data_IF_371301350154
#
_entry.id   IF_371301350154
#
_cell.length_a   1.000
_cell.length_b   1.000
_cell.length_c   1.000
_cell.angle_alpha   90.00
_cell.angle_beta   90.00
_cell.angle_gamma   90.00
#
_symmetry.space_group_name_H-M   'P 1'
#
loop_
_entity.id
_entity.type
_entity.pdbx_description
1 polymer ?
#
# COMPACT_ATOMS: atom_id res chain seq x y z
N UNK A 1 11.29 -16.37 18.85
CA UNK A 1 11.99 -16.80 17.00
C UNK A 1 12.24 -15.20 16.72
N UNK A 2 13.20 -14.91 16.13
CA UNK A 2 13.89 -13.46 15.58
C UNK A 2 13.02 -13.58 14.10
N UNK A 3 12.28 -12.80 13.56
CA UNK A 3 11.32 -12.59 11.84
C UNK A 3 12.56 -11.96 10.76
N UNK A 4 13.32 -11.13 11.85
CA UNK A 4 14.78 -10.74 10.79
C UNK A 4 15.87 -11.75 10.74
N UNK A 5 15.85 -13.07 11.94
CA UNK A 5 17.37 -14.01 11.15
C UNK A 5 16.26 -15.03 10.45
N UNK A 6 15.57 -15.19 9.62
CA UNK A 6 14.57 -15.88 8.97
C UNK A 6 14.44 -14.92 7.45
N UNK A 7 14.83 -13.62 7.52
CA UNK A 7 14.84 -12.73 6.71
C UNK A 7 16.17 -12.62 5.76
N UNK A 8 16.92 -12.88 6.57
CA UNK A 8 18.51 -13.10 6.37
C UNK A 8 18.75 -14.25 5.35
N UNK A 9 17.58 -15.26 5.07
CA UNK A 9 18.14 -16.50 4.04
C UNK A 9 17.47 -16.14 2.68
N UNK A 10 16.81 -14.55 2.60
CA UNK A 10 16.34 -14.23 1.07
C UNK A 10 17.13 -13.48 0.40
N UNK A 11 18.53 -14.54 0.05
CA UNK A 11 19.53 -14.35 -0.50
C UNK A 11 19.72 -15.02 -1.71
N UNK A 12 18.34 -15.05 -2.98
CA UNK A 12 18.02 -15.63 -4.00
C UNK A 12 18.84 -15.41 -5.20
N UNK A 13 19.77 -15.25 -5.56
CA UNK A 13 20.65 -15.41 -6.88
C UNK A 13 20.04 -16.31 -7.50
N UNK A 14 19.20 -16.19 -8.64
CA UNK A 14 18.63 -16.72 -9.56
C UNK A 14 19.04 -16.22 -10.89
N UNK A 15 19.88 -16.73 -11.79
CA UNK A 15 20.38 -16.53 -13.55
C UNK A 15 19.69 -17.57 -13.75
N UNK A 16 18.96 -16.26 -14.45
CA UNK A 16 17.73 -16.72 -15.79
C UNK A 16 18.89 -17.21 -17.14
N UNK A 17 18.24 -18.24 -17.58
CA UNK A 17 19.01 -18.16 -19.21
C UNK A 17 18.03 -18.29 -19.85
N UNK A 18 17.79 -17.26 -20.81
CA UNK A 18 16.76 -17.19 -22.15
C UNK A 18 17.47 -17.66 -23.00
N UNK A 19 16.68 -18.62 -24.20
CA UNK A 19 16.96 -19.23 -25.21
C UNK A 19 16.38 -18.02 -26.19
N UNK A 20 17.55 -17.64 -27.37
CA UNK A 20 16.71 -16.66 -28.58
C UNK A 20 16.35 -17.51 -29.49
N UNK A 21 15.72 -17.16 -30.49
CA UNK A 21 15.32 -17.72 -31.53
C UNK A 21 16.32 -18.02 -32.95
N UNK A 22 17.56 -17.39 -32.28
CA UNK A 22 18.54 -18.18 -33.20
C UNK A 22 19.87 -18.17 -32.60
N UNK A 23 19.60 -19.23 -31.61
CA UNK A 23 20.78 -20.12 -30.66
C UNK A 23 22.01 -19.23 -30.38
N UNK A 24 21.77 -18.16 -30.42
CA UNK A 24 22.65 -16.96 -29.38
C UNK A 24 22.34 -17.27 -27.74
N UNK A 25 23.09 -17.69 -27.24
CA UNK A 25 22.46 -17.54 -25.63
C UNK A 25 23.22 -15.71 -25.27
N UNK A 26 22.60 -15.26 -25.05
CA UNK A 26 22.71 -14.31 -24.79
C UNK A 26 22.56 -13.91 -23.04
N UNK A 27 23.85 -14.25 -22.20
CA UNK A 27 24.10 -14.16 -20.99
C UNK A 27 24.14 -12.53 -20.45
N UNK A 28 22.84 -12.24 -20.36
CA UNK A 28 22.26 -11.19 -19.79
C UNK A 28 22.81 -11.10 -18.51
N UNK A 29 23.64 -10.85 -17.68
CA UNK A 29 23.81 -10.74 -16.22
C UNK A 29 22.58 -9.88 -15.76
N UNK A 30 21.61 -10.00 -15.38
CA UNK A 30 20.55 -9.09 -14.49
C UNK A 30 21.15 -9.87 -13.20
N UNK A 31 22.33 -9.24 -12.62
CA UNK A 31 22.49 -9.21 -11.48
C UNK A 31 21.49 -8.56 -10.29
N UNK A 32 20.81 -9.13 -10.27
CA UNK A 32 19.87 -8.66 -9.10
C UNK A 32 20.65 -8.97 -7.75
N UNK A 33 21.62 -8.22 -7.45
CA UNK A 33 21.75 -8.12 -6.16
C UNK A 33 20.55 -7.49 -5.62
N UNK A 34 19.85 -7.61 -4.78
CA UNK A 34 19.43 -6.55 -3.69
C UNK A 34 20.47 -5.97 -2.94
N UNK A 35 21.29 -5.30 -3.40
CA UNK A 35 22.76 -4.79 -2.94
C UNK A 35 21.75 -4.13 -1.69
N UNK A 36 21.64 -4.91 -0.48
CA UNK A 36 21.73 -4.57 1.10
C UNK A 36 23.25 -3.64 0.99
N UNK A 37 23.06 -3.13 0.56
CA UNK A 37 24.64 -1.79 0.56
C UNK A 37 23.70 -0.67 0.94
N UNK A 38 23.19 -0.29 2.41
CA UNK A 38 23.21 0.80 2.73
C UNK A 38 24.70 1.49 2.42
N UNK A 39 24.99 2.36 1.44
CA UNK A 39 25.82 3.27 1.29
C UNK A 39 26.23 4.70 1.54
N UNK A 40 24.54 5.17 2.43
CA UNK A 40 24.31 6.36 2.59
C UNK A 40 23.80 6.53 4.16
N UNK A 41 24.58 7.97 4.28
CA UNK A 41 24.56 8.33 6.00
C UNK A 41 23.07 8.35 6.76
N UNK A 42 22.78 7.23 7.65
CA UNK A 42 21.68 7.58 8.28
C UNK A 42 21.14 8.64 8.56
N UNK A 43 22.38 9.11 9.28
CA UNK A 43 22.00 10.67 9.69
C UNK A 43 21.32 11.79 8.96
N UNK A 44 21.52 11.21 7.33
CA UNK A 44 20.93 12.64 6.06
C UNK A 44 19.67 12.40 6.92
N UNK A 45 19.28 10.76 6.56
CA UNK A 45 18.09 10.13 6.67
C UNK A 45 17.03 10.82 7.83
N UNK A 46 17.93 10.60 8.69
CA UNK A 46 17.03 10.64 10.20
C UNK A 46 16.36 12.40 10.23
N UNK A 47 16.97 13.58 9.93
CA UNK A 47 16.94 14.69 9.29
C UNK A 47 15.86 14.89 8.64
N UNK A 48 15.47 14.38 7.27
CA UNK A 48 14.55 14.18 6.55
C UNK A 48 13.08 13.90 7.19
N UNK A 49 13.32 12.56 7.67
CA UNK A 49 12.16 12.10 8.40
C UNK A 49 11.82 13.44 9.53
N UNK A 50 12.80 13.28 10.54
CA UNK A 50 12.23 14.81 11.68
C UNK A 50 11.71 15.99 10.94
N UNK A 51 11.86 16.16 9.61
CA UNK A 51 11.98 17.78 9.06
C UNK A 51 10.63 17.33 8.67
N UNK A 52 9.83 15.86 8.15
CA UNK A 52 8.98 15.44 7.77
C UNK A 52 8.22 15.53 8.54
N UNK A 53 7.74 14.63 9.57
CA UNK A 53 7.09 14.86 10.81
C UNK A 53 6.78 16.18 11.31
N UNK A 54 7.91 17.09 11.60
CA UNK A 54 7.28 18.25 12.12
C UNK A 54 6.29 18.97 11.32
N UNK A 55 6.29 18.94 9.66
CA UNK A 55 5.40 19.71 8.52
C UNK A 55 4.07 18.70 8.73
N UNK A 56 4.55 17.80 8.68
CA UNK A 56 3.13 16.89 8.70
C UNK A 56 2.25 17.17 10.15
N UNK A 57 2.94 17.20 11.12
CA UNK A 57 2.07 17.52 12.79
C UNK A 57 1.76 18.81 12.12
N UNK A 58 2.51 19.71 11.83
CA UNK A 58 1.90 21.13 11.58
C UNK A 58 0.44 21.35 10.61
N UNK A 59 0.68 20.64 9.48
CA UNK A 59 -0.17 20.80 8.57
C UNK A 59 -1.57 19.97 9.38
N UNK A 60 -1.60 19.09 10.01
CA UNK A 60 -2.69 18.26 10.49
C UNK A 60 -3.17 18.95 11.85
N UNK A 61 -2.61 19.36 12.57
CA UNK A 61 -2.79 20.17 13.82
C UNK A 61 -3.66 21.73 12.85
N UNK A 62 -3.09 22.31 12.49
CA UNK A 62 -3.59 23.03 11.30
C UNK A 62 -5.11 23.04 11.42
N UNK A 63 -5.32 21.86 10.56
CA UNK A 63 -6.71 21.25 10.02
C UNK A 63 -7.57 20.61 10.94
N UNK A 64 -6.95 19.84 12.26
CA UNK A 64 -7.74 18.94 12.79
C UNK A 64 -8.08 19.22 13.97
N UNK A 65 -7.13 19.93 14.63
CA UNK A 65 -6.80 20.62 16.24
C UNK A 65 -6.89 19.41 17.37
N UNK A 66 -5.61 18.64 16.83
CA UNK A 66 -5.47 17.36 17.10
C UNK A 66 -4.91 17.07 19.04
N UNK A 67 -5.56 17.33 19.42
CA UNK A 67 -4.93 17.08 21.35
C UNK A 67 -4.72 15.93 21.91
N UNK A 68 -4.18 14.74 21.09
CA UNK A 68 -3.08 13.70 21.87
C UNK A 68 -2.13 13.58 20.77
N UNK A 69 -1.50 14.25 21.19
CA UNK A 69 0.42 14.19 20.25
C UNK A 69 0.95 12.75 20.66
N UNK A 70 0.72 11.93 21.21
CA UNK A 70 1.59 10.78 21.39
C UNK A 70 1.35 9.92 20.70
N UNK A 71 0.05 9.68 19.93
CA UNK A 71 -0.44 8.89 19.40
C UNK A 71 -0.71 9.26 17.88
N UNK A 72 -0.73 10.67 17.54
CA UNK A 72 -0.68 11.52 16.45
C UNK A 72 0.45 11.39 16.07
N UNK A 73 1.41 11.19 17.08
CA UNK A 73 3.39 11.44 16.42
C UNK A 73 3.42 9.89 16.18
N UNK A 74 3.05 8.55 16.50
CA UNK A 74 3.44 7.69 15.88
C UNK A 74 2.79 6.95 14.75
N UNK A 75 2.08 6.95 14.35
CA UNK A 75 1.00 7.25 13.20
C UNK A 75 1.83 8.08 11.97
N UNK A 76 2.10 9.39 12.26
CA UNK A 76 2.92 10.02 11.81
C UNK A 76 4.21 9.80 10.79
N UNK A 77 4.89 8.98 12.02
CA UNK A 77 5.90 8.86 11.84
C UNK A 77 6.43 7.46 11.37
N UNK A 78 5.10 6.66 11.23
CA UNK A 78 5.32 4.96 10.44
C UNK A 78 4.52 5.60 8.78
N UNK A 79 3.92 6.78 9.17
CA UNK A 79 3.46 7.06 7.65
C UNK A 79 4.74 7.56 7.08
N UNK A 80 5.86 8.22 7.28
CA UNK A 80 6.50 9.14 7.09
C UNK A 80 7.70 8.19 5.95
N UNK A 81 8.18 6.87 7.08
CA UNK A 81 8.60 6.36 6.94
C UNK A 81 8.13 5.54 5.44
N UNK A 82 6.94 5.32 5.33
CA UNK A 82 6.23 4.73 4.15
C UNK A 82 6.45 5.47 2.89
N UNK A 83 6.23 6.38 3.17
CA UNK A 83 6.39 7.69 1.74
C UNK A 83 8.11 8.00 1.78
N UNK A 84 8.95 7.85 2.60
CA UNK A 84 10.04 8.51 2.28
C UNK A 84 10.71 6.95 1.32
N UNK A 85 10.53 5.55 2.20
CA UNK A 85 11.60 4.31 1.64
C UNK A 85 10.74 4.31 0.22
N UNK A 86 9.20 4.73 -0.25
CA UNK A 86 9.06 4.21 -1.07
C UNK A 86 9.30 5.42 -2.61
N UNK A 87 10.28 6.01 -2.01
CA UNK A 87 10.68 7.28 -3.12
C UNK A 87 12.04 6.74 -3.04
N UNK A 88 13.06 7.05 -4.19
CA UNK A 88 14.15 6.62 -4.98
C UNK A 88 15.29 7.58 -4.00
N UNK A 89 16.70 7.01 -3.89
CA UNK A 89 17.80 7.80 -2.87
C UNK A 89 17.77 9.25 -3.52
N UNK A 90 18.08 9.28 -5.05
CA UNK A 90 17.85 10.45 -5.34
C UNK A 90 16.85 11.63 -4.68
N UNK A 91 15.73 11.28 -4.85
CA UNK A 91 14.62 12.25 -4.81
C UNK A 91 14.96 12.78 -2.92
N UNK A 92 15.16 11.29 -2.38
CA UNK A 92 15.59 12.12 -0.55
C UNK A 92 16.21 12.63 -0.91
N UNK A 93 17.90 12.99 -1.39
CA UNK A 93 18.79 13.60 -1.27
C UNK A 93 18.57 14.78 -1.69
N UNK A 94 17.80 15.21 -2.90
CA UNK A 94 17.57 16.64 -3.62
C UNK A 94 16.08 17.26 -2.50
N UNK A 95 15.15 16.14 -1.10
CA UNK A 95 14.18 16.87 -0.87
C UNK A 95 14.76 17.70 0.08
N UNK A 96 15.96 17.73 0.81
CA UNK A 96 16.20 18.63 1.86
C UNK A 96 16.87 19.97 1.60
N UNK A 97 17.13 19.81 -0.11
CA UNK A 97 17.36 21.13 -0.73
C UNK A 97 16.33 21.97 -2.05
N UNK A 98 15.36 21.24 -1.88
CA UNK A 98 14.31 21.69 -2.88
C UNK A 98 12.78 21.68 -2.06
N UNK A 99 12.33 22.76 -2.05
CA UNK A 99 10.96 22.86 -1.11
C UNK A 99 9.74 22.38 -1.97
N UNK A 100 9.68 21.79 -3.67
CA UNK A 100 8.17 21.53 -4.23
C UNK A 100 8.52 19.94 -4.35
N UNK A 101 10.07 19.06 -3.96
CA UNK A 101 9.99 18.14 -3.70
C UNK A 101 9.55 17.63 -2.21
N UNK A 102 10.23 18.40 -1.10
CA UNK A 102 9.63 18.30 0.50
C UNK A 102 7.99 18.35 0.35
N UNK A 103 7.44 19.22 -0.24
CA UNK A 103 6.44 19.11 0.08
C UNK A 103 5.60 18.39 -0.29
N UNK A 104 5.79 17.58 -1.90
CA UNK A 104 4.95 16.55 -2.39
C UNK A 104 5.20 15.47 -1.50
N UNK A 105 6.12 15.10 -0.71
CA UNK A 105 6.58 14.08 0.14
C UNK A 105 5.35 14.47 1.29
N UNK A 106 5.22 15.35 1.90
CA UNK A 106 4.57 15.77 3.25
C UNK A 106 2.99 15.61 3.14
N UNK A 107 2.73 16.14 1.94
CA UNK A 107 1.45 15.83 1.26
C UNK A 107 1.27 14.10 1.28
N UNK A 108 2.29 12.95 0.73
CA UNK A 108 2.08 11.92 0.82
C UNK A 108 1.94 11.38 1.97
N UNK A 109 3.04 12.13 2.94
CA UNK A 109 2.79 11.33 4.51
C UNK A 109 1.76 11.41 4.87
N UNK A 110 0.95 13.11 4.58
CA UNK A 110 -0.33 13.12 5.13
C UNK A 110 -1.41 12.11 4.51
N UNK A 111 -1.42 11.85 3.32
CA UNK A 111 -2.43 11.18 2.15
C UNK A 111 -2.00 9.17 3.17
N UNK A 112 -0.38 8.60 3.76
CA UNK A 112 -0.69 7.57 4.18
C UNK A 112 -0.94 7.68 5.87
N UNK A 113 -0.84 8.87 6.50
CA UNK A 113 -1.66 9.05 7.68
C UNK A 113 -3.19 8.58 7.90
N UNK A 114 -3.55 9.57 7.25
CA UNK A 114 -5.36 9.55 6.88
C UNK A 114 -5.93 7.60 6.56
N UNK A 115 -4.60 7.27 5.93
CA UNK A 115 -5.36 5.85 5.74
C UNK A 115 -4.70 4.84 6.73
N UNK A 116 -4.39 5.29 7.87
CA UNK A 116 -3.37 4.58 8.74
C UNK A 116 -4.67 5.26 10.19
N UNK A 117 -5.41 6.43 9.98
CA UNK A 117 -6.52 6.52 11.10
C UNK A 117 -7.69 6.30 10.42
N UNK A 118 -7.70 6.16 9.36
CA UNK A 118 -9.08 5.67 8.55
C UNK A 118 -9.19 3.71 8.99
N UNK A 119 -8.13 2.94 9.53
CA UNK A 119 -7.68 1.85 9.67
C UNK A 119 -8.11 1.67 11.19
N UNK A 120 -7.73 2.76 11.97
CA UNK A 120 -7.52 2.97 13.46
C UNK A 120 -9.24 2.98 14.17
N UNK A 121 -9.42 4.07 13.33
CA UNK A 121 -11.26 3.80 13.44
C UNK A 121 -11.62 2.37 13.34
N UNK A 122 -11.90 2.06 12.09
CA UNK A 122 -12.21 1.13 11.62
C UNK A 122 -12.18 -0.05 12.62
N UNK A 123 -10.88 -0.12 13.57
CA UNK A 123 -10.29 -1.34 14.63
C UNK A 123 -11.39 -0.85 15.84
N UNK A 124 -11.52 0.04 15.91
CA UNK A 124 -12.00 0.61 17.02
C UNK A 124 -13.67 0.71 16.99
N UNK A 125 -14.32 0.68 15.81
CA UNK A 125 -15.78 0.58 15.68
C UNK A 125 -16.35 -0.58 15.61
N UNK A 126 -15.90 -1.67 16.38
CA UNK A 126 -15.78 -2.78 16.05
C UNK A 126 -17.53 -3.35 17.15
N UNK A 127 -18.66 -3.27 17.12
CA UNK A 127 -20.16 -3.07 17.38
C UNK A 127 -20.66 -2.50 16.49
N UNK A 128 -22.09 -2.43 16.69
CA UNK A 128 -23.40 -1.99 15.53
C UNK A 128 -23.77 -0.54 15.19
N UNK A 129 -23.42 -0.17 16.79
CA UNK A 129 -23.37 1.68 16.49
C UNK A 129 -21.94 2.22 15.86
N UNK A 130 -20.57 1.77 16.20
CA UNK A 130 -19.61 2.16 15.82
C UNK A 130 -19.57 1.80 14.35
N UNK A 131 -20.21 0.92 13.65
CA UNK A 131 -20.22 -0.04 12.17
C UNK A 131 -20.40 1.01 11.46
N UNK A 132 -21.73 1.78 12.36
CA UNK A 132 -22.90 2.74 11.03
C UNK A 132 -21.99 3.91 11.01
N UNK A 133 -21.35 4.29 12.40
CA UNK A 133 -20.75 5.51 12.12
C UNK A 133 -19.28 5.65 10.77
N UNK A 134 -18.62 4.41 10.90
CA UNK A 134 -17.62 4.11 9.79
C UNK A 134 -18.17 4.27 8.40
N UNK A 135 -19.28 3.58 8.26
CA UNK A 135 -20.01 3.19 6.81
C UNK A 135 -20.22 4.89 6.38
N UNK A 136 -20.96 5.70 7.32
CA UNK A 136 -21.22 7.24 7.13
C UNK A 136 -20.22 7.53 6.36
N UNK A 137 -19.13 7.77 7.11
CA UNK A 137 -17.49 8.04 6.68
C UNK A 137 -16.97 7.77 5.61
N UNK A 138 -17.25 6.77 5.16
CA UNK A 138 -16.35 5.88 3.95
C UNK A 138 -17.60 6.58 3.21
N UNK A 139 -19.02 6.17 3.04
CA UNK A 139 -19.85 6.83 2.08
C UNK A 139 -19.86 8.36 1.49
N UNK A 140 -19.48 9.16 2.56
CA UNK A 140 -18.79 10.84 2.66
C UNK A 140 -17.66 10.57 1.79
N UNK A 141 -16.93 10.03 1.84
CA UNK A 141 -15.22 9.96 0.89
C UNK A 141 -15.60 9.56 -0.38
N UNK A 142 -16.00 8.46 -0.57
CA UNK A 142 -16.85 8.05 -1.58
C UNK A 142 -18.24 8.33 -2.65
N UNK A 143 -18.37 9.52 -1.94
CA UNK A 143 -19.23 10.58 -2.80
C UNK A 143 -18.28 11.35 -3.21
N UNK A 144 -17.21 11.67 -2.52
CA UNK A 144 -16.45 12.92 -2.89
C UNK A 144 -15.50 12.61 -4.47
N UNK A 145 -14.78 11.50 -4.21
CA UNK A 145 -14.29 10.69 -4.96
C UNK A 145 -15.17 10.14 -6.09
N UNK A 146 -16.23 9.90 -5.97
CA UNK A 146 -16.98 10.11 -7.16
C UNK A 146 -17.11 11.46 -8.06
N UNK A 147 -16.87 12.37 -7.56
CA UNK A 147 -16.99 13.38 -8.24
C UNK A 147 -15.96 13.92 -8.46
N UNK A 148 -14.23 13.37 -8.10
CA UNK A 148 -13.24 13.02 -8.50
C UNK A 148 -13.20 12.16 -9.95
N UNK A 149 -14.00 11.20 -9.96
CA UNK A 149 -13.67 10.03 -10.98
C UNK A 149 -15.30 10.45 -12.32
N UNK A 150 -15.76 11.08 -11.63
CA UNK A 150 -17.20 11.74 -12.67
C UNK A 150 -17.31 12.64 -12.66
N UNK A 151 -16.62 13.68 -13.39
CA UNK A 151 -16.97 15.15 -12.87
C UNK A 151 -18.20 15.55 -13.59
N UNK A 152 -18.89 14.80 -14.17
CA UNK A 152 -19.76 15.22 -15.08
C UNK A 152 -21.52 14.89 -13.69
N UNK A 153 -21.99 15.66 -13.25
CA UNK A 153 -22.66 15.32 -12.28
C UNK A 153 -24.39 14.64 -12.57
N UNK A 154 -24.50 14.55 -13.66
CA UNK A 154 -25.70 13.72 -14.57
C UNK A 154 -25.03 12.28 -14.22
N UNK A 155 -23.86 11.49 -14.55
CA UNK A 155 -23.43 10.67 -14.17
C UNK A 155 -23.73 10.06 -12.42
N UNK A 156 -23.39 11.38 -12.03
CA UNK A 156 -23.79 11.08 -10.05
C UNK A 156 -24.53 10.42 -10.10
N UNK A 157 -25.95 11.18 -10.75
CA UNK A 157 -27.22 11.04 -10.32
C UNK A 157 -28.07 9.69 -9.97
N UNK A 158 -27.39 9.03 -10.76
CA UNK A 158 -27.61 7.74 -11.60
C UNK A 158 -27.00 6.80 -10.92
N UNK A 159 -25.95 6.98 -10.08
CA UNK A 159 -25.49 5.95 -9.39
C UNK A 159 -26.02 5.61 -7.93
N UNK A 160 -26.10 4.71 -7.79
CA UNK A 160 -26.73 3.59 -6.74
C UNK A 160 -26.69 4.67 -5.07
N UNK A 161 -24.87 5.23 -4.66
CA UNK A 161 -24.89 5.44 -3.53
C UNK A 161 -24.90 6.82 -3.14
N UNK A 162 -25.11 7.82 -4.36
CA UNK A 162 -25.87 9.02 -4.06
C UNK A 162 -27.10 9.33 -3.61
N UNK A 163 -28.05 8.17 -3.71
CA UNK A 163 -29.15 8.31 -3.73
C UNK A 163 -29.92 7.95 -2.09
N UNK A 164 -28.60 7.69 -1.32
CA UNK A 164 -28.74 6.66 0.11
C UNK A 164 -28.25 8.08 0.82
N UNK A 165 -27.86 8.89 0.82
CA UNK A 165 -27.11 10.11 1.21
C UNK A 165 -27.85 10.79 2.03
N UNK A 166 -28.40 10.49 3.25
CA UNK A 166 -29.35 11.17 4.32
C UNK A 166 -28.04 11.64 5.89
N UNK A 167 -28.19 12.76 5.46
CA UNK A 167 -27.08 13.05 6.70
C UNK A 167 -27.08 13.22 7.83
N UNK A 168 -26.25 12.48 8.38
CA UNK A 168 -25.86 13.00 9.95
C UNK A 168 -25.03 13.57 10.53
N UNK A 169 -24.66 14.82 11.39
CA UNK A 169 -23.43 15.52 11.19
C UNK A 169 -22.28 14.95 12.44
N UNK A 170 -22.56 13.71 12.91
CA UNK A 170 -21.73 13.94 14.05
C UNK A 170 -20.18 12.61 14.24
N UNK A 171 -19.83 12.78 13.16
CA UNK A 171 -18.72 11.99 12.69
C UNK A 171 -17.54 12.43 11.54
N UNK A 172 -16.67 13.23 12.07
CA UNK A 172 -15.58 14.01 11.80
C UNK A 172 -15.41 14.18 10.62
N UNK A 173 -16.55 15.28 9.96
CA UNK A 173 -16.45 16.11 8.39
C UNK A 173 -14.55 16.55 8.50
N UNK A 174 -13.96 16.68 9.42
CA UNK A 174 -12.49 17.04 9.47
C UNK A 174 -12.13 16.40 9.09
N UNK A 175 -11.69 15.06 8.95
CA UNK A 175 -10.78 14.16 8.88
C UNK A 175 -11.24 13.79 6.62
N UNK A 176 -12.63 13.77 6.62
CA UNK A 176 -12.74 13.92 5.40
C UNK A 176 -12.67 15.40 4.46
N UNK A 177 -11.93 16.23 5.20
CA UNK A 177 -11.64 17.59 4.85
C UNK A 177 -10.25 17.10 4.33
N UNK A 178 -9.28 16.98 5.49
CA UNK A 178 -7.85 16.67 5.43
C UNK A 178 -7.42 15.86 4.66
N UNK A 179 -8.30 14.58 4.11
CA UNK A 179 -7.79 13.29 3.20
C UNK A 179 -8.62 14.50 2.13
N UNK A 180 -9.10 15.54 1.59
CA UNK A 180 -9.28 15.83 -0.27
C UNK A 180 -8.30 17.09 -0.05
N UNK A 181 -8.30 17.83 0.80
CA UNK A 181 -7.01 19.29 0.92
C UNK A 181 -5.82 18.21 0.56
N UNK A 182 -5.59 17.21 0.82
CA UNK A 182 -4.33 16.64 0.28
C UNK A 182 -4.19 16.17 -1.18
N UNK A 183 -5.30 15.91 -1.67
CA UNK A 183 -5.55 15.57 -2.88
C UNK A 183 -5.73 16.88 -3.99
N UNK A 184 -6.46 17.95 -3.25
CA UNK A 184 -6.38 19.24 -3.86
C UNK A 184 -5.15 19.89 -3.63
N UNK A 185 -4.56 20.05 -2.87
CA UNK A 185 -2.91 20.29 -2.73
C UNK A 185 -1.97 19.68 -3.98
N UNK A 186 -2.01 18.52 -3.77
CA UNK A 186 -1.22 17.47 -4.80
C UNK A 186 -1.83 18.31 -6.14
N UNK A 187 -2.70 18.26 -6.81
CA UNK A 187 -3.37 18.81 -7.98
C UNK A 187 -2.41 20.19 -8.03
N UNK A 188 -2.70 21.06 -7.21
CA UNK A 188 -1.50 22.51 -7.37
C UNK A 188 -0.31 22.22 -7.13
N UNK A 189 0.49 21.32 -7.29
CA UNK A 189 1.83 20.90 -6.91
C UNK A 189 2.36 20.28 -7.92
N UNK A 190 1.32 19.18 -8.64
CA UNK A 190 1.39 18.70 -9.78
C UNK A 190 0.48 19.02 -10.66
N UNK A 191 0.63 18.86 -11.88
CA UNK A 191 -0.13 18.78 -13.08
C UNK A 191 -0.50 17.45 -13.07
N UNK A 192 -2.01 17.26 -12.42
CA UNK A 192 -2.21 15.72 -12.62
C UNK A 192 -3.51 15.64 -14.03
N UNK A 193 -3.54 14.82 -14.87
CA UNK A 193 -4.16 14.92 -15.99
C UNK A 193 -5.76 14.41 -15.80
N UNK A 194 -6.77 14.35 -15.95
CA UNK A 194 -8.05 14.14 -15.51
C UNK A 194 -8.41 12.59 -15.91
N UNK A 195 -7.17 11.84 -16.65
CA UNK A 195 -7.02 10.13 -16.71
C UNK A 195 -6.82 10.00 -15.17
N UNK A 196 -5.16 10.31 -14.95
CA UNK A 196 -4.64 9.90 -14.00
C UNK A 196 -5.49 10.02 -12.64
N UNK A 197 -6.13 11.08 -12.39
CA UNK A 197 -6.98 11.67 -11.52
C UNK A 197 -7.86 10.26 -11.09
N UNK A 198 -8.78 9.92 -12.49
CA UNK A 198 -9.65 8.98 -12.73
C UNK A 198 -8.95 7.61 -12.39
N UNK A 199 -7.84 7.39 -12.62
CA UNK A 199 -7.20 6.07 -11.97
C UNK A 199 -7.38 6.21 -10.64
N UNK A 200 -6.40 7.01 -9.91
CA UNK A 200 -6.24 7.49 -8.33
C UNK A 200 -7.73 7.38 -7.72
N UNK A 201 -8.34 8.21 -8.42
CA UNK A 201 -10.01 8.12 -7.59
C UNK A 201 -10.57 6.52 -7.84
N UNK A 202 -10.04 6.19 -8.70
CA UNK A 202 -11.23 4.54 -8.96
C UNK A 202 -9.92 3.77 -7.97
N UNK A 203 -9.00 3.49 -7.70
CA UNK A 203 -7.94 2.99 -6.73
C UNK A 203 -8.46 3.04 -5.39
N UNK A 204 -8.59 4.80 -5.02
CA UNK A 204 -9.18 5.04 -3.39
C UNK A 204 -11.23 4.77 -3.44
N UNK A 205 -11.87 4.64 -4.45
CA UNK A 205 -13.11 4.27 -4.21
C UNK A 205 -13.00 2.55 -4.05
N UNK A 206 -12.19 1.48 -4.60
CA UNK A 206 -12.25 0.19 -4.51
C UNK A 206 -11.93 0.06 -3.15
N UNK A 207 -10.52 0.84 -2.84
CA UNK A 207 -10.33 0.51 -1.25
C UNK A 207 -11.76 1.02 0.00
N UNK A 208 -12.25 2.50 -0.59
CA UNK A 208 -13.46 2.62 0.70
C UNK A 208 -14.67 1.27 0.61
N UNK A 209 -14.94 1.18 -0.86
CA UNK A 209 -15.83 0.32 -1.04
C UNK A 209 -15.74 -0.75 -0.38
N UNK A 210 -14.66 -1.36 0.08
CA UNK A 210 -14.33 -2.75 0.10
C UNK A 210 -13.80 -2.45 1.69
N UNK A 211 -13.74 -1.34 2.16
CA UNK A 211 -13.30 -1.48 3.55
C UNK A 211 -14.72 -1.37 4.48
N UNK A 212 -15.85 -0.59 3.93
CA UNK A 212 -17.31 -0.40 4.01
C UNK A 212 -17.85 -1.86 4.11
N UNK A 213 -17.70 -2.51 3.45
CA UNK A 213 -18.06 -4.04 2.99
C UNK A 213 -17.42 -4.96 3.84
N UNK A 214 -16.23 -4.33 4.26
CA UNK A 214 -15.02 -5.33 5.57
C UNK A 214 -15.13 -5.47 6.89
N UNK A 215 -15.77 -4.13 7.10
CA UNK A 215 -15.90 -3.84 8.07
C UNK A 215 -17.06 -4.24 8.73
N UNK A 216 -18.18 -4.49 8.24
CA UNK A 216 -19.73 -5.06 8.15
C UNK A 216 -19.43 -6.28 8.84
N UNK A 217 -18.27 -7.43 9.25
CA UNK A 217 -17.70 -8.06 10.17
C UNK A 217 -19.33 -9.42 9.69
N UNK A 218 -20.34 -9.57 9.08
CA UNK A 218 -20.95 -10.82 8.69
C UNK A 218 -20.59 -11.26 7.84
N UNK A 219 -20.12 -11.06 6.99
CA UNK A 219 -19.75 -11.53 5.82
C UNK A 219 -18.17 -12.24 5.54
N UNK A 220 -17.38 -11.79 6.07
CA UNK A 220 -15.83 -12.27 5.82
C UNK A 220 -15.60 -14.40 6.23
N UNK A 221 -15.86 -14.24 7.04
CA UNK A 221 -16.07 -15.67 7.78
C UNK A 221 -16.64 -16.74 6.42
N UNK A 222 -17.72 -15.88 5.54
CA UNK A 222 -18.71 -16.78 4.79
C UNK A 222 -17.82 -16.76 3.28
N UNK A 223 -16.98 -15.91 3.21
CA UNK A 223 -16.08 -16.20 2.00
C UNK A 223 -15.33 -17.57 1.99
N UNK A 224 -14.69 -17.96 0.98
CA UNK A 224 -13.49 -19.21 1.31
C UNK A 224 -12.07 -18.56 1.28
N UNK A 225 -11.16 -19.00 1.66
CA UNK A 225 -9.79 -18.39 1.83
C UNK A 225 -8.79 -17.48 0.25
N UNK A 226 -9.29 -18.23 -0.95
CA UNK A 226 -9.10 -17.88 -1.74
C UNK A 226 -9.66 -16.41 -1.84
N UNK A 227 -11.15 -16.11 -1.96
CA UNK A 227 -11.66 -15.05 -2.02
C UNK A 227 -11.51 -13.98 -0.66
N UNK A 228 -11.23 -14.36 0.78
CA UNK A 228 -10.81 -13.53 1.22
C UNK A 228 -9.45 -13.12 1.14
N UNK A 229 -7.87 -14.18 0.55
CA UNK A 229 -7.14 -13.50 -0.24
C UNK A 229 -7.17 -12.28 -0.74
N UNK A 230 -7.55 -12.52 -1.91
CA UNK A 230 -7.80 -11.57 -2.91
C UNK A 230 -8.78 -10.15 -2.58
N UNK A 231 -9.89 -10.05 -1.48
CA UNK A 231 -10.51 -8.55 -0.93
C UNK A 231 -9.48 -8.22 0.03
N UNK A 232 -8.67 -9.06 1.21
CA UNK A 232 -7.63 -8.45 1.48
C UNK A 232 -6.21 -8.16 0.72
N UNK A 233 -6.50 -8.33 -0.22
CA UNK A 233 -4.99 -7.22 -1.51
C UNK A 233 -5.47 -6.02 -1.94
N UNK A 234 -7.07 -5.93 -1.97
CA UNK A 234 -7.56 -4.82 -2.57
C UNK A 234 -7.53 -3.71 -0.94
N UNK A 235 -8.10 -4.26 -0.30
CA UNK A 235 -8.09 -3.18 1.17
C UNK A 235 -6.98 -2.99 2.01
N UNK A 236 -5.51 -3.35 1.62
CA UNK A 236 -4.50 -2.71 1.71
C UNK A 236 -4.36 -1.52 1.22
N UNK A 237 -5.08 -1.20 0.09
CA UNK A 237 -4.84 0.03 -0.45
C UNK A 237 -3.60 0.52 -1.29
N UNK A 238 -3.10 -1.03 -2.01
CA UNK A 238 -1.60 -1.02 -2.64
C UNK A 238 -1.96 -0.09 -4.06
N UNK A 239 -2.95 -0.51 -4.74
CA UNK A 239 -3.00 0.51 -5.88
C UNK A 239 -3.40 1.73 -5.90
N UNK A 240 -3.64 2.38 -4.42
CA UNK A 240 -4.23 3.99 -4.35
C UNK A 240 -2.50 4.53 -4.19
N UNK A 241 -1.48 3.30 -3.47
CA UNK A 241 -0.01 3.63 -3.09
C UNK A 241 0.53 3.53 -4.52
N UNK A 242 0.68 3.01 -5.59
CA UNK A 242 1.21 2.91 -6.91
C UNK A 242 0.56 4.53 -7.52
N UNK A 243 -0.72 4.56 -7.25
CA UNK A 243 -1.24 5.63 -8.11
C UNK A 243 -0.60 7.41 -7.69
N UNK A 244 -0.71 7.14 -6.17
CA UNK A 244 -0.02 8.22 -5.10
C UNK A 244 1.34 8.65 -5.68
N UNK A 245 2.25 7.35 -5.82
CA UNK A 245 3.67 7.22 -6.10
C UNK A 245 3.77 7.74 -7.71
N UNK A 246 3.15 7.25 -8.38
CA UNK A 246 3.17 8.07 -9.60
C UNK A 246 2.94 9.40 -9.82
N UNK A 247 1.67 9.69 -9.45
CA UNK A 247 1.42 11.50 -9.42
C UNK A 247 3.11 12.28 -8.61
N UNK A 248 3.33 11.60 -7.54
CA UNK A 248 4.71 12.32 -6.90
C UNK A 248 5.53 12.29 -7.76
N UNK A 249 5.89 11.49 -8.60
CA UNK A 249 6.97 11.44 -9.66
C UNK A 249 6.77 11.89 -10.96
N UNK A 250 5.09 12.71 -11.01
CA UNK A 250 4.70 13.22 -11.94
C UNK A 250 4.37 12.41 -13.70
N UNK A 251 4.53 10.86 -13.00
CA UNK A 251 4.48 9.89 -14.72
C UNK A 251 2.96 10.03 -14.68
N UNK A 252 2.48 10.35 -16.08
CA UNK A 252 1.76 10.70 -16.43
C UNK A 252 1.70 9.25 -17.31
N UNK A 253 1.21 7.88 -16.85
CA UNK A 253 0.35 6.85 -17.31
C UNK A 253 -0.43 6.91 -18.37
N UNK A 254 -0.42 6.47 -19.39
CA UNK A 254 -1.68 7.01 -20.14
C UNK A 254 -2.42 5.55 -20.17
N UNK A 255 -3.82 5.62 -20.78
CA UNK A 255 -4.79 4.75 -20.88
C UNK A 255 -4.20 3.35 -21.02
N UNK A 256 -3.49 3.28 -22.80
CA UNK A 256 -2.68 2.50 -22.85
C UNK A 256 -1.79 1.87 -22.36
N UNK A 257 -1.21 2.54 -21.63
CA UNK A 257 -0.23 1.59 -20.26
C UNK A 257 -1.08 1.03 -19.33
N UNK A 258 -1.76 1.53 -19.01
CA UNK A 258 -2.80 0.84 -17.83
C UNK A 258 -3.76 0.26 -18.22
N UNK A 259 -4.20 -0.13 -19.64
CA UNK A 259 -5.01 -1.28 -19.90
C UNK A 259 -4.50 -1.96 -20.46
N UNK A 260 -3.05 -2.33 -20.46
CA UNK A 260 -1.65 -3.40 -21.44
C UNK A 260 -2.49 -4.41 -20.25
N UNK A 261 -2.01 -5.41 -20.55
CA UNK A 261 -2.00 -6.62 -20.29
C UNK A 261 -0.57 -6.83 -19.12
N UNK A 262 0.24 -6.35 -19.22
CA UNK A 262 1.49 -6.45 -19.06
C UNK A 262 1.51 -5.47 -17.43
N UNK A 263 0.56 -3.83 -17.78
CA UNK A 263 0.24 -3.76 -16.51
C UNK A 263 -0.79 -4.08 -15.48
N UNK A 264 -1.85 -4.79 -15.91
CA UNK A 264 -2.78 -5.68 -15.47
C UNK A 264 -1.70 -6.61 -14.41
N UNK A 265 -0.97 -7.50 -14.95
CA UNK A 265 -0.55 -8.54 -14.64
C UNK A 265 0.09 -7.57 -13.46
N UNK A 266 1.63 -7.06 -13.44
CA UNK A 266 2.77 -6.71 -12.70
C UNK A 266 2.02 -5.67 -11.76
N UNK A 267 0.54 -5.27 -11.60
CA UNK A 267 -0.65 -4.61 -10.80
C UNK A 267 -0.88 -5.29 -9.71
N UNK A 268 -1.39 -6.44 -10.31
CA UNK A 268 -2.01 -7.80 -9.48
C UNK A 268 -0.85 -8.20 -9.14
N UNK A 269 0.39 -8.96 -8.93
CA UNK A 269 1.62 -9.53 -8.88
C UNK A 269 1.85 -8.34 -7.62
N UNK A 270 1.64 -7.23 -7.88
CA UNK A 270 2.84 -6.32 -6.64
C UNK A 270 2.08 -6.18 -5.65
N UNK A 271 0.28 -5.88 -5.93
CA UNK A 271 -0.68 -6.03 -5.04
C UNK A 271 -0.30 -7.05 -3.50
N UNK A 272 -0.67 -8.74 -4.15
CA UNK A 272 -0.01 -9.74 -3.67
C UNK A 272 0.74 -9.45 -2.93
N UNK A 273 2.06 -9.33 -3.50
CA UNK A 273 3.74 -9.10 -2.62
C UNK A 273 3.23 -8.06 -1.36
N UNK A 274 2.56 -6.68 -1.74
CA UNK A 274 2.05 -6.02 -0.22
C UNK A 274 1.31 -6.61 0.48
N UNK A 275 0.24 -7.35 -0.18
CA UNK A 275 0.01 -7.79 0.77
C UNK A 275 0.57 -9.16 2.01
N UNK A 276 1.25 -10.10 0.94
CA UNK A 276 1.54 -11.07 2.08
C UNK A 276 3.27 -10.07 3.03
N UNK A 277 3.55 -9.51 2.53
CA UNK A 277 4.25 -8.80 3.73
C UNK A 277 4.02 -7.93 4.40
N UNK A 278 2.45 -7.16 4.52
CA UNK A 278 1.82 -6.73 5.71
C UNK A 278 1.55 -8.09 6.12
N UNK A 279 0.73 -9.01 6.03
CA UNK A 279 0.61 -10.41 6.95
C UNK A 279 2.02 -10.85 7.92
N UNK A 280 3.12 -10.97 7.47
CA UNK A 280 3.94 -11.52 7.46
C UNK A 280 4.29 -10.78 8.55
N UNK A 281 4.86 -8.97 8.48
CA UNK A 281 5.15 -8.00 9.32
C UNK A 281 3.93 -7.95 10.90
N UNK A 282 2.89 -7.86 10.48
CA UNK A 282 1.70 -7.44 11.05
C UNK A 282 1.25 -8.46 12.23
N UNK A 283 1.49 -9.78 11.83
CA UNK A 283 1.65 -10.90 12.70
C UNK A 283 1.43 -11.19 13.66
N UNK A 284 2.55 -10.40 14.45
CA UNK A 284 3.15 -10.06 16.19
C UNK A 284 1.58 -9.35 16.76
N UNK A 285 1.06 -7.78 16.17
CA UNK A 285 0.22 -7.04 16.37
C UNK A 285 -0.77 -8.14 16.64
N UNK A 286 -1.15 -8.32 15.60
CA UNK A 286 -2.43 -8.88 15.15
C UNK A 286 -2.65 -10.12 16.10
N UNK A 287 -1.52 -11.13 16.07
CA UNK A 287 -1.93 -12.17 16.87
C UNK A 287 -1.98 -11.97 18.75
N UNK A 288 -1.03 -11.25 18.81
CA UNK A 288 -1.58 -9.92 20.08
C UNK A 288 -2.99 -9.40 20.28
N UNK A 289 -3.46 -9.20 19.87
CA UNK A 289 -5.14 -8.60 19.37
C UNK A 289 -6.00 -9.74 19.29
N UNK A 290 -5.71 -10.83 18.89
CA UNK A 290 -6.23 -11.88 19.22
C UNK A 290 -6.53 -12.80 20.59
N UNK A 291 -5.19 -12.46 21.17
CA UNK A 291 -5.18 -13.42 21.98
C UNK A 291 -5.40 -12.60 23.39
N UNK A 292 -5.33 -11.29 23.47
CA UNK A 292 -5.88 -10.45 24.42
C UNK A 292 -6.95 -10.16 24.35
N UNK A 293 -7.44 -9.63 22.97
CA UNK A 293 -9.06 -8.96 22.93
C UNK A 293 -9.85 -10.04 22.67
N UNK A 294 -9.53 -10.86 22.23
CA UNK A 294 -10.09 -12.17 21.11
C UNK A 294 -11.09 -11.27 19.99
N UNK A 295 -10.23 -10.44 19.48
CA UNK A 295 -10.56 -10.15 17.94
C UNK A 295 -10.38 -11.24 17.10
N UNK A 296 -11.16 -11.30 16.15
CA UNK A 296 -10.82 -12.11 15.21
C UNK A 296 -10.33 -11.21 13.85
N UNK A 297 -9.19 -11.80 13.27
CA UNK A 297 -8.06 -11.49 12.89
C UNK A 297 -8.07 -12.23 11.34
N UNK A 298 -8.33 -11.44 10.31
CA UNK A 298 -7.83 -12.10 8.64
C UNK A 298 -6.54 -11.95 8.46
N UNK A 299 -5.86 -12.44 9.03
CA UNK A 299 -3.99 -12.88 8.58
C UNK A 299 -3.77 -14.13 8.03
N UNK A 300 -3.23 -13.92 7.10
CA UNK A 300 -3.33 -15.24 6.15
C UNK A 300 -2.23 -16.38 6.93
N UNK A 301 -1.16 -15.92 7.66
CA UNK A 301 -0.87 -16.84 8.82
C UNK A 301 -1.87 -17.74 9.94
N UNK A 302 -2.94 -16.86 10.49
CA UNK A 302 -3.63 -16.99 11.35
C UNK A 302 -4.83 -18.16 10.78
N UNK A 303 -4.83 -17.85 9.47
CA UNK A 303 -5.96 -18.28 8.71
C UNK A 303 -5.73 -19.83 8.70
N UNK A 304 -4.43 -19.90 8.03
CA UNK A 304 -3.89 -21.09 7.90
C UNK A 304 -3.98 -22.28 8.87
N UNK A 305 -3.66 -21.61 10.23
CA UNK A 305 -3.65 -22.14 11.22
C UNK A 305 -5.54 -22.73 11.48
N UNK A 306 -6.39 -22.07 10.77
CA UNK A 306 -8.00 -22.03 11.50
C UNK A 306 -8.18 -23.23 10.49
N UNK A 307 -8.33 -22.97 9.31
CA UNK A 307 -8.55 -23.99 8.44
C UNK A 307 -8.45 -24.90 7.81
N UNK A 308 -6.71 -25.08 7.74
CA UNK A 308 -5.77 -25.84 7.35
C UNK A 308 -5.07 -26.83 8.68
N UNK A 309 -5.43 -26.42 9.66
CA UNK A 309 -5.42 -27.12 11.19
C UNK A 309 -3.60 -27.41 11.10
N UNK A 310 -2.62 -26.07 10.29
CA UNK A 310 -1.08 -25.90 10.36
C UNK A 310 -0.92 -25.70 11.55
N UNK A 311 0.32 -25.78 12.20
CA UNK A 311 1.14 -24.86 13.40
C UNK A 311 1.21 -23.84 13.10
N UNK A 312 1.88 -22.68 13.58
CA UNK A 312 2.20 -21.41 13.38
C UNK A 312 3.15 -21.54 12.15
N UNK A 313 4.23 -21.99 12.62
CA UNK A 313 5.87 -22.47 11.93
C UNK A 313 5.35 -22.86 10.44
N UNK A 314 4.76 -23.74 10.01
CA UNK A 314 3.83 -24.02 8.74
C UNK A 314 3.51 -23.79 7.79
N UNK A 315 2.12 -22.30 8.91
CA UNK A 315 1.16 -21.32 8.04
C UNK A 315 2.54 -20.36 8.33
N UNK A 316 3.46 -19.96 8.11
CA UNK A 316 4.29 -18.40 8.06
C UNK A 316 5.08 -19.49 6.69
N UNK A 317 5.87 -20.42 6.76
CA UNK A 317 6.25 -21.16 5.88
C UNK A 317 5.91 -20.78 4.42
N UNK A 318 4.45 -21.46 4.92
CA UNK A 318 3.59 -20.89 3.11
C UNK A 318 3.91 -19.35 3.28
N UNK A 319 3.46 -18.72 3.88
CA UNK A 319 3.46 -17.33 3.59
C UNK A 319 4.58 -16.86 3.12
N UNK A 320 5.78 -17.40 3.23
CA UNK A 320 7.26 -17.06 2.89
C UNK A 320 7.28 -17.47 1.16
N UNK A 321 6.85 -18.57 1.49
CA UNK A 321 7.00 -19.46 0.16
C UNK A 321 6.20 -18.66 -1.19
N UNK A 322 5.09 -18.71 -0.87
CA UNK A 322 3.93 -17.88 -1.69
C UNK A 322 4.58 -16.10 -1.76
N UNK A 323 5.25 -15.75 -0.91
CA UNK A 323 5.76 -14.19 -1.18
C UNK A 323 7.04 -14.78 -1.97
N UNK A 324 7.78 -15.74 -2.12
CA UNK A 324 9.27 -15.57 -2.83
C UNK A 324 8.82 -16.36 -4.23
N UNK A 325 7.52 -17.01 -4.55
CA UNK A 325 6.89 -17.12 -5.79
C UNK A 325 6.71 -15.70 -6.72
N UNK A 326 5.58 -15.55 -5.37
CA UNK A 326 5.10 -14.12 -6.28
C UNK A 326 6.00 -13.55 -6.80
N UNK A 327 7.41 -12.72 -5.66
CA UNK A 327 8.56 -12.13 -6.17
C UNK A 327 8.87 -12.76 -7.46
N UNK A 328 9.42 -14.19 -7.70
CA UNK A 328 9.84 -14.24 -9.11
C UNK A 328 8.85 -14.84 -10.24
N UNK A 329 7.73 -14.28 -9.99
CA UNK A 329 6.53 -14.57 -10.67
C UNK A 329 6.74 -12.60 -11.52
N UNK A 330 6.54 -11.49 -10.23
CA UNK A 330 6.83 -10.33 -10.87
C UNK A 330 8.04 -9.87 -11.59
N UNK A 331 9.02 -10.92 -11.32
CA UNK A 331 10.53 -10.79 -11.94
C UNK A 331 10.32 -11.11 -13.41
N UNK A 332 9.69 -12.25 -13.20
CA UNK A 332 8.95 -12.64 -14.94
C UNK A 332 8.57 -12.17 -15.60
N UNK A 333 7.66 -11.24 -15.12
CA UNK A 333 5.97 -10.41 -15.54
C UNK A 333 7.14 -9.39 -15.94
N UNK A 334 7.95 -8.18 -15.40
CA UNK A 334 9.15 -7.11 -15.34
C UNK A 334 9.71 -7.54 -16.25
N UNK A 335 10.18 -8.97 -16.92
CA UNK A 335 11.29 -9.16 -17.55
C UNK A 335 10.52 -9.25 -19.41
N UNK A 336 9.59 -10.33 -18.68
CA UNK A 336 8.53 -10.22 -20.36
C UNK A 336 7.81 -8.85 -20.90
N UNK A 337 7.60 -8.22 -20.32
CA UNK A 337 7.14 -6.37 -20.52
C UNK A 337 9.17 -6.00 -21.39
N UNK A 338 9.73 -6.30 -20.45
CA UNK A 338 11.05 -5.32 -21.18
C UNK A 338 11.75 -6.12 -22.16
N UNK A 339 11.15 -7.24 -22.84
CA UNK A 339 12.31 -8.36 -23.73
C UNK A 339 11.02 -8.60 -24.90
N UNK A 340 9.65 -8.50 -24.60
CA UNK A 340 9.21 -8.75 -26.43
C UNK A 340 8.91 -7.64 -27.22
N UNK A 341 10.14 -7.42 -28.21
CA UNK A 341 10.32 -6.20 -28.94
C UNK A 341 9.06 -6.76 -29.86
N UNK A 342 8.75 -7.54 -30.00
CA UNK A 342 8.01 -7.94 -31.60
C UNK A 342 6.49 -8.19 -31.47
N UNK A 343 5.92 -8.18 -30.60
CA UNK A 343 4.42 -8.64 -30.35
C UNK A 343 3.52 -8.26 -28.79
N UNK A 344 2.78 -6.91 -29.40
CA UNK A 344 1.75 -6.38 -28.54
C UNK A 344 1.46 -5.41 -27.91
N UNK A 345 2.66 -4.10 -28.51
CA UNK A 345 2.30 -2.90 -27.63
C UNK A 345 2.08 -1.83 -29.28
N UNK A 346 0.79 -1.62 -29.84
CA UNK A 346 0.37 -0.58 -29.99
C UNK A 346 0.73 0.84 -29.28
N UNK A 347 1.96 0.26 -28.70
CA UNK A 347 1.99 1.90 -27.73
C UNK A 347 3.65 2.60 -28.44
N UNK A 348 3.46 3.75 -28.19
CA UNK A 348 4.64 4.66 -29.64
C UNK A 348 5.75 4.93 -28.29
N UNK A 349 6.78 5.17 -28.93
CA UNK A 349 8.26 5.47 -27.92
C UNK A 349 7.86 6.26 -26.80
N UNK A 350 6.73 6.75 -26.33
CA UNK A 350 6.21 7.73 -25.51
C UNK A 350 5.59 6.89 -24.47
N UNK A 351 4.59 6.39 -24.76
CA UNK A 351 3.82 5.13 -23.88
C UNK A 351 4.89 4.24 -23.37
N UNK A 352 5.82 3.47 -24.46
CA UNK A 352 6.83 2.74 -24.09
C UNK A 352 7.87 3.45 -22.78
N UNK A 353 8.15 4.79 -22.99
CA UNK A 353 9.22 5.43 -21.77
C UNK A 353 8.17 5.76 -20.62
N UNK A 354 7.09 5.79 -20.87
CA UNK A 354 6.15 6.12 -19.71
C UNK A 354 5.73 4.59 -18.56
N UNK A 355 5.75 3.52 -19.98
CA UNK A 355 5.53 2.33 -19.41
C UNK A 355 6.90 1.97 -18.05
N UNK A 356 8.23 2.01 -18.97
CA UNK A 356 9.41 1.41 -17.84
C UNK A 356 9.54 2.60 -17.04
N UNK A 357 9.04 3.77 -17.19
CA UNK A 357 9.61 4.49 -16.17
C UNK A 357 8.35 4.09 -14.55
N UNK A 358 7.49 3.79 -15.50
CA UNK A 358 5.92 3.20 -14.07
C UNK A 358 6.58 1.93 -13.61
N UNK A 359 7.21 1.29 -14.78
CA UNK A 359 7.91 -0.46 -14.20
C UNK A 359 8.98 0.26 -12.64
N UNK A 360 10.11 0.82 -13.01
CA UNK A 360 11.22 1.28 -12.17
C UNK A 360 10.63 1.86 -10.99
N UNK A 361 9.44 2.45 -10.96
CA UNK A 361 8.56 3.22 -9.60
C UNK A 361 7.79 2.04 -9.05
N UNK A 362 7.21 1.03 -9.62
CA UNK A 362 6.73 -0.06 -9.11
C UNK A 362 7.81 -0.94 -8.32
N UNK A 363 9.26 -1.38 -9.25
CA UNK A 363 9.98 -2.14 -8.52
C UNK A 363 10.43 -1.70 -7.25
N UNK A 364 11.00 -0.19 -7.41
CA UNK A 364 11.13 0.65 -6.08
C UNK A 364 10.49 0.36 -4.87
N UNK A 365 9.18 0.80 -5.31
CA UNK A 365 8.48 0.83 -4.44
C UNK A 365 8.43 -1.12 -3.21
N UNK A 366 8.08 -1.23 -4.18
CA UNK A 366 8.22 -3.20 -3.37
C UNK A 366 9.56 -3.32 -3.35
N UNK A 367 10.74 -3.05 -3.38
CA UNK A 367 11.82 -2.96 -2.97
C UNK A 367 11.98 -2.78 -1.38
N UNK A 368 11.50 -1.26 -1.26
CA UNK A 368 11.52 -0.62 -0.41
C UNK A 368 10.34 -0.93 0.74
N UNK A 369 9.56 -1.52 0.29
CA UNK A 369 8.22 -2.17 1.21
C UNK A 369 8.85 -2.69 2.53
N UNK A 370 9.48 -3.49 2.22
CA UNK A 370 10.11 -4.62 3.08
C UNK A 370 10.80 -3.79 4.08
N UNK A 371 11.79 -2.54 3.65
CA UNK A 371 12.53 -1.96 4.82
C UNK A 371 11.73 -1.15 5.44
N UNK A 372 10.59 -0.47 5.08
CA UNK A 372 9.45 0.04 5.53
C UNK A 372 9.34 -0.41 7.08
N UNK A 373 8.64 -1.87 6.44
CA UNK A 373 7.91 -2.77 7.55
C UNK A 373 8.88 -3.10 8.47
N UNK A 374 10.16 -3.03 8.02
CA UNK A 374 11.29 -3.41 9.76
C UNK A 374 11.41 -2.29 10.26
N UNK A 375 11.28 -0.86 9.91
CA UNK A 375 11.20 0.33 10.92
C UNK A 375 10.12 0.74 11.06
N UNK A 376 8.94 0.65 10.83
CA UNK A 376 7.87 0.76 11.73
C UNK A 376 7.75 0.52 12.73
N UNK A 377 7.34 1.21 14.10
CA UNK A 377 7.21 0.95 15.27
C UNK A 377 5.90 -0.04 16.05
N UNK A 378 4.85 0.15 15.17
CA UNK A 378 3.47 -0.88 14.87
C UNK A 378 4.01 -1.83 14.64
N UNK A 379 4.81 -2.40 14.30
CA UNK A 379 5.13 -4.26 14.06
C UNK A 379 6.44 -4.44 15.01
N UNK A 380 7.24 -3.58 15.99
CA UNK A 380 8.11 -4.09 16.52
C UNK A 380 7.47 -4.66 17.85
N UNK A 381 6.56 -4.47 18.33
CA UNK A 381 5.98 -5.23 19.57
C UNK A 381 6.63 -6.56 19.99
N UNK A 382 7.05 -6.47 21.20
CA UNK A 382 7.55 -8.06 21.90
C UNK A 382 6.60 -8.79 22.52
N UNK A 383 6.68 -10.05 21.64
CA UNK A 383 5.42 -10.85 22.19
C UNK A 383 6.83 -11.97 23.04
N UNK A 384 6.75 -11.58 24.02
CA UNK A 384 7.71 -11.92 24.72
C UNK A 384 7.37 -13.47 25.69
N UNK A 385 5.82 -12.90 25.88
CA UNK A 385 5.18 -13.43 27.29
C UNK A 385 3.94 -14.64 27.32
N UNK A 386 3.77 -14.93 26.78
CA UNK A 386 2.26 -15.83 26.30
C UNK A 386 2.03 -16.82 24.80
N UNK A 387 3.05 -16.99 24.49
CA UNK A 387 3.45 -18.20 22.84
C UNK A 387 3.31 -19.31 23.52
N UNK A 388 4.38 -19.69 24.69
CA UNK A 388 4.59 -20.84 24.94
C UNK A 388 3.22 -21.95 25.09
N UNK A 389 2.08 -21.46 25.77
CA UNK A 389 0.34 -22.08 26.07
C UNK A 389 -0.12 -22.50 24.82
N UNK A 390 -0.14 -21.64 23.82
CA UNK A 390 -0.81 -21.95 22.31
C UNK A 390 -0.21 -23.13 21.38
N UNK A 391 1.04 -23.17 21.28
CA UNK A 391 1.77 -24.00 21.04
C UNK A 391 1.99 -25.21 21.39
N UNK A 392 1.78 -26.00 22.54
CA UNK A 392 1.53 -27.38 23.69
C UNK A 392 -0.28 -27.74 23.27
N UNK A 393 -1.14 -27.06 22.42
CA UNK A 393 -1.98 -27.95 21.78
C UNK A 393 -1.87 -28.39 20.04
#
# INVERSE_FOLDING_TARGET
MNIHDNIKVLNIQGSVKLRDTKEKFIAGNLTFCWPYKWESDLSIWQTLVDNVVDNVINYVNQRLNVNDTSRLISLIEDATWMAIFTISESWRKVALDNDLIFRKIVLYVVHFYMLYVLDDVAEKMVGHEGHASFVKTCGRLLQKIYMLEFPNINALKEHPYTQSLSVSPNFNEKYVIVFFDVVEDLKTLVYVTPATMKYLASSMRYVFELQTWYGSEKCSHLLDSSLRHDLRSYVIGYDVLVEFVLVVYEIQASSKVRESFYWDRLYRSGRKLGYLLNDIFSIRKELQEFLIDGKRIDNGILLGMETDNLTFEESLQIQLNHHNALVLQFRMECQGALTEDDVTFDMDDNDRGIFIQSLDCLTTMLSHLIQTHLKMERYKTDVTCRFKHYCAK
#
